data_IF_748736130819
#
_entry.id   IF_748736130819
#
_cell.length_a   1.000
_cell.length_b   1.000
_cell.length_c   1.000
_cell.angle_alpha   90.00
_cell.angle_beta   90.00
_cell.angle_gamma   90.00
#
_symmetry.space_group_name_H-M   'P 1'
#
loop_
_entity.id
_entity.type
_entity.pdbx_description
1 polymer ?
#
# COMPACT_ATOMS: atom_id res chain seq x y z
N UNK A 1 8.15 -8.55 -14.10
CA UNK A 1 7.92 -7.99 -12.12
C UNK A 1 7.58 -9.40 -11.47
N UNK A 2 8.35 -9.59 -10.41
CA UNK A 2 8.58 -10.67 -9.62
C UNK A 2 7.65 -10.53 -9.02
N UNK A 3 6.14 -11.29 -8.55
CA UNK A 3 5.37 -11.01 -7.56
C UNK A 3 5.90 -11.14 -6.24
N UNK A 4 4.66 -10.20 -5.48
CA UNK A 4 5.20 -9.88 -3.90
C UNK A 4 5.13 -10.83 -2.82
N UNK A 5 4.64 -12.09 -3.24
CA UNK A 5 4.87 -13.43 -2.86
C UNK A 5 6.22 -14.05 -2.71
N UNK A 6 6.31 -13.93 -4.31
CA UNK A 6 7.34 -14.46 -4.55
C UNK A 6 9.11 -13.84 -3.63
N UNK A 7 8.80 -12.71 -3.60
CA UNK A 7 9.70 -11.67 -3.06
C UNK A 7 9.73 -11.99 -1.49
N UNK A 8 8.73 -12.42 -0.91
CA UNK A 8 8.32 -12.66 0.21
C UNK A 8 9.60 -14.10 -0.15
N UNK A 9 9.46 -15.14 -0.39
CA UNK A 9 9.97 -16.87 -0.24
C UNK A 9 11.40 -16.02 -0.44
N UNK A 10 11.20 -15.41 -1.33
CA UNK A 10 13.44 -15.30 -1.77
C UNK A 10 13.50 -14.70 -0.08
N UNK A 11 13.44 -13.57 0.67
CA UNK A 11 13.68 -13.22 1.51
C UNK A 11 14.05 -13.52 2.64
N UNK A 12 13.00 -14.81 2.86
CA UNK A 12 12.44 -15.59 4.01
C UNK A 12 13.25 -16.86 3.83
N UNK A 13 14.04 -17.22 2.19
CA UNK A 13 15.43 -18.01 2.57
C UNK A 13 16.60 -17.77 2.49
N UNK A 14 16.50 -16.14 2.48
CA UNK A 14 17.52 -15.64 2.51
C UNK A 14 18.30 -15.14 4.20
N UNK A 15 16.89 -15.30 4.94
CA UNK A 15 17.10 -14.81 5.95
C UNK A 15 17.46 -16.23 7.15
N UNK A 16 16.85 -17.29 6.69
CA UNK A 16 16.70 -18.38 7.11
C UNK A 16 18.48 -19.00 6.55
N UNK A 17 18.98 -18.59 5.81
CA UNK A 17 20.09 -18.99 5.56
C UNK A 17 21.05 -18.31 6.20
N UNK A 18 21.00 -16.78 6.61
CA UNK A 18 22.10 -16.22 7.70
C UNK A 18 21.70 -16.89 9.05
N UNK A 19 20.57 -16.93 9.52
CA UNK A 19 20.27 -17.79 10.96
C UNK A 19 21.18 -19.02 11.22
N UNK A 20 20.71 -19.75 10.20
CA UNK A 20 21.68 -21.11 9.70
C UNK A 20 23.27 -20.96 10.06
N UNK A 21 23.48 -19.68 9.80
CA UNK A 21 25.28 -19.67 9.69
C UNK A 21 25.63 -19.19 10.67
N UNK A 22 24.79 -19.04 11.63
CA UNK A 22 25.40 -17.61 13.07
C UNK A 22 25.84 -18.27 13.89
N UNK A 23 26.67 -18.03 14.51
CA UNK A 23 27.86 -18.73 15.48
C UNK A 23 29.15 -19.48 14.78
N UNK A 24 28.99 -19.29 13.50
CA UNK A 24 29.95 -20.02 12.91
C UNK A 24 31.31 -19.63 12.54
N UNK A 25 31.52 -18.20 12.64
CA UNK A 25 32.14 -17.51 12.09
C UNK A 25 33.13 -16.29 13.08
N UNK A 26 34.08 -15.15 12.39
CA UNK A 26 35.07 -14.70 13.47
C UNK A 26 33.40 -13.86 13.63
N UNK A 27 34.18 -12.97 14.70
CA UNK A 27 33.13 -12.49 15.66
C UNK A 27 32.62 -10.82 14.72
N UNK A 28 33.58 -10.05 13.20
CA UNK A 28 33.17 -9.49 12.77
C UNK A 28 32.12 -9.41 11.87
N UNK A 29 32.57 -10.55 11.39
CA UNK A 29 31.91 -11.21 10.31
C UNK A 29 29.91 -11.92 10.49
N UNK A 30 30.24 -11.88 12.36
CA UNK A 30 28.98 -12.45 13.23
C UNK A 30 28.12 -10.95 13.41
N UNK A 31 28.46 -10.18 13.63
CA UNK A 31 28.13 -8.89 13.94
C UNK A 31 27.61 -8.35 12.24
N UNK A 32 28.02 -8.48 11.44
CA UNK A 32 27.39 -7.89 10.06
C UNK A 32 26.56 -8.74 9.66
N UNK A 33 26.23 -10.47 10.07
CA UNK A 33 25.19 -11.22 9.64
C UNK A 33 24.19 -10.60 11.03
N UNK A 34 24.01 -10.46 11.88
CA UNK A 34 23.33 -9.99 13.00
C UNK A 34 22.50 -8.69 12.32
N UNK A 35 23.45 -7.52 11.90
CA UNK A 35 23.38 -6.33 11.59
C UNK A 35 22.06 -7.01 10.33
N UNK A 36 22.72 -7.66 9.31
CA UNK A 36 21.86 -8.24 7.55
C UNK A 36 20.49 -9.08 8.21
N UNK A 37 20.65 -9.71 9.14
CA UNK A 37 19.25 -10.06 9.71
C UNK A 37 18.29 -9.29 10.18
N UNK A 38 18.77 -8.47 11.46
CA UNK A 38 17.80 -7.15 11.66
C UNK A 38 17.04 -6.11 11.04
N UNK A 39 17.85 -6.05 9.14
CA UNK A 39 17.75 -5.30 8.29
C UNK A 39 16.55 -6.29 7.34
N UNK A 40 16.69 -7.65 7.45
CA UNK A 40 15.95 -8.88 6.25
C UNK A 40 14.30 -8.71 7.20
N UNK A 41 14.46 -8.65 8.45
CA UNK A 41 13.29 -8.95 9.29
C UNK A 41 12.42 -7.76 9.07
N UNK A 42 13.03 -6.68 9.58
CA UNK A 42 12.44 -5.28 9.12
C UNK A 42 11.45 -4.95 7.33
N UNK A 43 12.64 -5.53 6.87
CA UNK A 43 12.36 -5.40 5.34
C UNK A 43 10.66 -6.52 4.90
N UNK A 44 11.23 -7.74 5.75
CA UNK A 44 9.73 -9.18 5.29
C UNK A 44 8.49 -8.14 6.37
N UNK A 45 8.92 -7.89 7.48
CA UNK A 45 7.45 -7.26 8.38
C UNK A 45 6.44 -6.36 7.03
N UNK A 46 7.51 -4.92 6.65
CA UNK A 46 6.91 -4.12 5.64
C UNK A 46 6.19 -4.69 4.27
N UNK A 47 7.14 -5.66 4.01
CA UNK A 47 6.41 -6.86 2.74
C UNK A 47 5.17 -7.17 3.00
N UNK A 48 5.33 -8.02 4.38
CA UNK A 48 4.15 -9.23 4.55
C UNK A 48 2.95 -8.11 5.05
N UNK A 49 3.15 -6.50 5.67
CA UNK A 49 1.98 -5.69 5.58
C UNK A 49 1.54 -5.61 4.39
N UNK A 50 2.40 -5.32 3.32
CA UNK A 50 1.53 -5.18 1.98
C UNK A 50 1.01 -6.32 1.05
N UNK A 51 1.50 -7.38 1.46
CA UNK A 51 0.37 -8.22 1.29
C UNK A 51 -0.45 -8.83 1.83
N UNK A 52 -0.47 -8.76 3.08
CA UNK A 52 -2.15 -8.19 3.82
C UNK A 52 -2.73 -7.62 3.47
N UNK A 53 -2.61 -6.84 3.05
CA UNK A 53 -3.30 -5.63 2.00
C UNK A 53 -4.47 -6.14 1.34
N UNK A 54 -5.70 -6.42 1.68
CA UNK A 54 -6.49 -6.95 1.50
C UNK A 54 -7.20 -6.54 -0.29
N UNK A 55 -7.21 -7.35 -0.61
CA UNK A 55 -7.59 -7.16 -2.06
C UNK A 55 -9.15 -6.67 -2.43
N UNK A 56 -8.63 -5.45 -2.93
CA UNK A 56 -10.00 -4.26 -2.98
C UNK A 56 -10.90 -5.15 -3.66
N UNK A 57 -12.42 -5.01 -2.76
CA UNK A 57 -13.59 -5.75 -3.71
C UNK A 57 -14.02 -5.14 -4.86
N UNK A 58 -14.82 -5.20 -5.41
CA UNK A 58 -15.43 -4.62 -6.87
C UNK A 58 -15.68 -2.63 -6.51
N UNK A 59 -16.65 -2.50 -4.96
CA UNK A 59 -17.10 -1.87 -4.84
C UNK A 59 -16.08 -0.48 -4.32
N UNK A 60 -14.75 -0.93 -3.78
CA UNK A 60 -13.84 -0.79 -3.23
C UNK A 60 -12.87 -0.11 -4.45
N UNK A 61 -12.95 -1.03 -5.60
CA UNK A 61 -12.21 -0.58 -6.88
C UNK A 61 -12.43 0.58 -7.66
N UNK A 62 -14.18 0.69 -7.49
CA UNK A 62 -14.73 1.57 -8.59
C UNK A 62 -14.70 3.13 -7.70
N UNK A 63 -14.70 3.23 -6.49
CA UNK A 63 -14.62 4.20 -5.57
C UNK A 63 -13.42 4.45 -5.75
N UNK A 64 -11.71 3.85 -5.40
CA UNK A 64 -10.63 4.10 -5.71
C UNK A 64 -10.23 4.75 -7.36
N UNK A 65 -10.77 3.90 -8.21
CA UNK A 65 -10.60 4.75 -9.92
C UNK A 65 -10.84 5.74 -9.78
N UNK A 66 -11.99 6.26 -9.12
CA UNK A 66 -12.34 7.35 -9.19
C UNK A 66 -11.96 8.25 -8.70
N UNK A 67 -10.79 8.06 -7.26
CA UNK A 67 -10.18 9.10 -6.55
C UNK A 67 -8.83 9.25 -7.52
N UNK A 68 -8.54 8.81 -8.65
CA UNK A 68 -7.40 8.55 -9.51
C UNK A 68 -8.09 9.80 -10.25
N UNK A 69 -8.93 9.99 -10.75
CA UNK A 69 -9.64 10.83 -11.88
C UNK A 69 -8.97 12.63 -11.47
N UNK A 70 -8.14 13.43 -12.71
CA UNK A 70 -7.85 14.33 -12.44
C UNK A 70 -8.97 15.25 -12.16
N UNK A 71 -9.10 16.32 -10.66
CA UNK A 71 -10.00 16.81 -10.87
C UNK A 71 -10.72 18.36 -11.29
N UNK A 72 -10.03 18.49 -12.41
CA UNK A 72 -10.61 19.64 -13.43
C UNK A 72 -11.74 18.64 -14.04
N UNK A 73 -12.24 17.89 -13.89
CA UNK A 73 -13.87 17.21 -14.87
C UNK A 73 -14.70 17.45 -13.61
N UNK A 74 -14.73 17.84 -12.67
CA UNK A 74 -15.34 17.83 -11.54
C UNK A 74 -15.82 19.42 -11.03
N UNK A 75 -16.86 20.12 -11.47
CA UNK A 75 -17.11 21.43 -11.37
C UNK A 75 -17.06 21.60 -9.98
N UNK A 76 -16.59 22.73 -9.25
CA UNK A 76 -16.33 23.41 -8.28
C UNK A 76 -15.72 22.23 -6.71
N UNK A 77 -14.58 22.37 -6.92
CA UNK A 77 -13.56 21.55 -6.51
C UNK A 77 -12.36 22.73 -5.89
N UNK A 78 -11.70 22.60 -4.67
CA UNK A 78 -10.53 23.49 -4.33
C UNK A 78 -9.56 22.65 -3.75
N UNK A 79 -8.98 21.88 -4.01
CA UNK A 79 -7.74 21.24 -3.69
C UNK A 79 -7.18 19.48 -4.20
N UNK A 80 -6.36 19.20 -4.40
CA UNK A 80 -5.85 17.66 -4.42
C UNK A 80 -6.19 17.29 -3.16
N UNK A 81 -7.47 17.66 -2.15
CA UNK A 81 -7.09 16.46 -0.52
C UNK A 81 -8.34 16.29 -0.87
N UNK A 82 -8.38 14.85 -0.58
CA UNK A 82 -8.97 13.82 0.07
C UNK A 82 -10.26 14.23 0.47
N UNK A 83 -10.41 15.43 1.78
CA UNK A 83 -11.42 16.04 1.81
C UNK A 83 -12.14 16.57 0.45
N UNK A 84 -12.18 17.08 -0.62
CA UNK A 84 -12.89 17.65 -1.68
C UNK A 84 -13.40 16.32 -2.23
N UNK A 85 -12.97 15.36 -2.29
CA UNK A 85 -13.36 14.07 -3.25
C UNK A 85 -14.57 13.21 -2.03
N UNK A 86 -14.40 13.68 -0.48
CA UNK A 86 -15.22 12.93 0.61
C UNK A 86 -16.43 13.89 0.66
N UNK A 87 -16.13 15.08 0.79
CA UNK A 87 -17.09 16.01 -0.14
C UNK A 87 -18.22 16.18 -0.95
N UNK A 88 -17.62 15.77 -2.08
CA UNK A 88 -18.10 15.00 -3.37
C UNK A 88 -19.42 14.25 -3.33
N UNK A 89 -18.63 12.79 -3.00
CA UNK A 89 -19.65 11.98 -2.05
C UNK A 89 -20.79 12.18 -1.63
N UNK A 90 -20.66 13.19 -0.33
CA UNK A 90 -21.65 13.80 0.15
C UNK A 90 -22.59 14.91 0.17
N UNK A 91 -22.11 15.17 -0.66
CA UNK A 91 -23.06 16.89 -2.12
C UNK A 91 -23.76 15.70 -3.15
N UNK A 92 -23.77 14.50 -3.60
CA UNK A 92 -24.10 13.59 -4.35
C UNK A 92 -23.46 14.31 -5.62
N UNK A 93 -22.31 14.51 -5.51
CA UNK A 93 -21.40 15.57 -7.13
C UNK A 93 -20.75 14.42 -7.80
N UNK A 94 -20.36 13.16 -6.97
CA UNK A 94 -19.70 12.21 -7.91
C UNK A 94 -21.16 11.34 -8.44
N UNK A 95 -20.44 10.60 -9.76
CA UNK A 95 -21.20 9.37 -10.25
C UNK A 95 -22.08 8.40 -9.54
N UNK A 96 -23.21 8.38 -9.58
CA UNK A 96 -24.24 7.55 -9.44
C UNK A 96 -23.62 6.12 -8.86
N UNK A 97 -23.19 5.88 -9.98
CA UNK A 97 -22.46 4.53 -9.16
C UNK A 97 -21.37 4.67 -8.38
N UNK A 98 -20.46 5.34 -8.28
CA UNK A 98 -19.66 5.63 -7.50
C UNK A 98 -20.45 6.34 -6.29
N UNK A 99 -21.28 7.05 -6.16
CA UNK A 99 -22.35 7.39 -4.74
C UNK A 99 -22.47 5.69 -4.01
N UNK A 100 -23.12 4.95 -4.61
CA UNK A 100 -23.64 3.84 -4.32
C UNK A 100 -23.00 2.77 -3.92
N UNK A 101 -21.50 2.63 -4.83
CA UNK A 101 -20.46 1.75 -4.31
C UNK A 101 -20.02 1.86 -2.54
N UNK A 102 -19.90 3.61 -2.57
CA UNK A 102 -19.38 4.07 -1.45
C UNK A 102 -19.90 3.91 -0.32
N UNK A 103 -21.76 4.11 -0.39
CA UNK A 103 -22.37 3.73 0.52
C UNK A 103 -22.75 2.61 1.26
N UNK A 104 -22.37 1.37 -0.21
CA UNK A 104 -22.18 0.01 0.67
C UNK A 104 -20.81 -0.56 1.04
N UNK A 105 -20.14 0.49 1.15
CA UNK A 105 -18.63 0.11 1.69
C UNK A 105 -18.82 0.71 3.93
N UNK A 106 -18.21 -0.92 4.32
CA UNK A 106 -17.87 -1.11 5.37
C UNK A 106 -16.69 0.43 5.95
N UNK A 107 -16.91 0.96 7.10
CA UNK A 107 -15.70 2.00 7.56
C UNK A 107 -14.08 1.40 7.02
N UNK A 108 -14.24 0.03 7.67
CA UNK A 108 -12.90 -0.43 7.60
C UNK A 108 -12.36 -0.59 5.71
N UNK A 109 -13.16 -0.58 4.89
CA UNK A 109 -13.08 -0.63 3.45
C UNK A 109 -12.88 0.71 3.12
N UNK A 110 -13.52 1.57 3.64
CA UNK A 110 -13.56 2.47 3.69
C UNK A 110 -11.96 3.55 3.65
N UNK A 111 -11.69 2.82 4.72
CA UNK A 111 -9.92 3.14 5.38
C UNK A 111 -8.86 2.42 4.42
N UNK A 112 -9.24 1.30 4.01
CA UNK A 112 -8.25 0.60 2.71
C UNK A 112 -8.38 1.11 1.60
N UNK A 113 -8.87 1.44 1.02
CA UNK A 113 -9.28 2.88 0.15
C UNK A 113 -8.04 3.65 0.36
N UNK A 114 -8.25 4.39 1.43
CA UNK A 114 -7.38 5.57 1.60
C UNK A 114 -5.96 5.00 1.64
N UNK A 115 -5.43 3.90 2.08
CA UNK A 115 -4.67 3.40 2.84
C UNK A 115 -4.06 3.00 0.79
N UNK A 116 -4.55 2.35 0.20
CA UNK A 116 -3.77 1.94 -1.21
C UNK A 116 -4.00 3.21 -2.16
N UNK A 117 -4.87 4.18 -1.89
CA UNK A 117 -5.18 5.45 -2.69
C UNK A 117 -3.17 6.66 -2.16
N UNK A 118 -3.25 6.52 -0.85
CA UNK A 118 -2.15 7.33 -0.48
C UNK A 118 -1.00 6.62 -0.74
N UNK A 119 -0.95 5.22 -0.88
CA UNK A 119 0.79 4.67 -1.41
C UNK A 119 0.85 4.80 -2.91
N UNK A 120 -0.12 5.38 -3.44
CA UNK A 120 -0.43 4.89 -4.80
C UNK A 120 0.20 7.02 -4.81
N UNK A 121 -0.01 7.96 -4.46
CA UNK A 121 0.54 8.92 -4.41
C UNK A 121 1.36 8.77 -4.30
N UNK A 122 2.22 8.48 -2.96
CA UNK A 122 3.93 8.48 -2.80
C UNK A 122 4.14 8.07 -3.87
N UNK A 123 4.24 6.83 -4.78
CA UNK A 123 4.96 6.12 -5.95
C UNK A 123 4.91 7.31 -6.96
N UNK A 124 3.95 7.73 -6.68
CA UNK A 124 3.87 9.01 -8.35
C UNK A 124 4.88 10.01 -7.71
N UNK A 125 4.98 10.26 -6.70
CA UNK A 125 5.91 11.61 -6.47
C UNK A 125 7.09 11.34 -6.49
N UNK A 126 7.58 10.05 -6.47
CA UNK A 126 9.08 9.57 -6.09
C UNK A 126 9.45 9.43 -8.04
N UNK A 127 8.93 9.55 -8.67
CA UNK A 127 9.19 8.93 -10.34
C UNK A 127 9.80 10.89 -11.03
N UNK A 128 9.12 12.05 -9.83
CA UNK A 128 9.39 13.27 -10.46
C UNK A 128 10.75 13.38 -9.87
N UNK A 129 12.21 13.13 -9.44
CA UNK A 129 13.28 13.45 -8.95
C UNK A 129 14.44 12.88 -9.89
#
# INVERSE_FOLDING_TARGET
MKGLKQLISEKEKDLQSLENSLGLGFPIIEQAKSTRICYLQAELENLRTLDEQPELNDNQKVVLEWLKEPLNDIPNRFTKDYFAYITCLFLGQAPERVIKSYRELSSNQQMQILSAWGLEQEENSDEIN
#
